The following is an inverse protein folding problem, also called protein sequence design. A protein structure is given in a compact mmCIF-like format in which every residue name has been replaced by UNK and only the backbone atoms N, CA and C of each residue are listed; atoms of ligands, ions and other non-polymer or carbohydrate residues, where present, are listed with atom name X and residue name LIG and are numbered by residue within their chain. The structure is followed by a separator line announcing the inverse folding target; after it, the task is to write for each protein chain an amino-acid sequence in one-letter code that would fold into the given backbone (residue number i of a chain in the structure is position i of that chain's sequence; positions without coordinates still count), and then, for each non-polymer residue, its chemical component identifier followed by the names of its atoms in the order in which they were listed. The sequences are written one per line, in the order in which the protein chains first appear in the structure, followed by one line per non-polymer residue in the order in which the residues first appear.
data_IF_222147587006
#
_entry.id   IF_222147587006
#
_cell.length_a   1.000
_cell.length_b   1.000
_cell.length_c   1.000
_cell.angle_alpha   90.00
_cell.angle_beta   90.00
_cell.angle_gamma   90.00
#
_symmetry.space_group_name_H-M   'P 1'
#
loop_
_entity.id
_entity.type
_entity.pdbx_description
1 polymer ?
#
# COMPACT_ATOMS: atom_id res chain seq x y z
N UNK A 1 -18.95 4.75 23.92
CA UNK A 1 -19.64 5.50 22.64
C UNK A 1 -19.21 7.07 22.41
N UNK A 2 -18.87 7.84 23.35
CA UNK A 2 -18.14 9.46 22.91
C UNK A 2 -16.80 8.77 22.55
N UNK A 3 -16.00 8.39 23.11
CA UNK A 3 -14.58 7.93 22.46
C UNK A 3 -14.11 7.72 21.62
N UNK A 4 -15.07 6.88 21.07
CA UNK A 4 -14.79 5.94 19.92
C UNK A 4 -14.99 7.08 18.29
N UNK A 5 -16.03 7.69 18.89
CA UNK A 5 -16.60 9.01 18.00
C UNK A 5 -15.69 10.07 17.28
N UNK A 6 -14.65 10.36 18.75
CA UNK A 6 -13.79 11.26 18.39
C UNK A 6 -12.35 10.90 18.03
N UNK A 7 -12.27 9.47 18.31
CA UNK A 7 -11.10 8.61 17.70
C UNK A 7 -11.41 9.05 16.37
N UNK A 8 -12.39 8.64 15.47
CA UNK A 8 -12.89 8.26 14.09
C UNK A 8 -12.73 9.67 13.83
N UNK A 9 -13.14 10.51 14.01
CA UNK A 9 -12.95 12.08 13.97
C UNK A 9 -11.79 12.72 13.51
N UNK A 10 -11.09 12.33 14.60
CA UNK A 10 -9.39 12.69 14.47
C UNK A 10 -8.62 12.10 13.37
N UNK A 11 -8.82 10.90 12.95
CA UNK A 11 -8.94 9.70 12.08
C UNK A 11 -9.21 10.50 10.88
N UNK A 12 -10.50 10.89 10.53
CA UNK A 12 -11.04 11.45 9.42
C UNK A 12 -10.07 12.68 9.12
N UNK A 13 -10.23 13.61 9.80
CA UNK A 13 -9.35 14.64 9.72
C UNK A 13 -7.88 14.42 9.25
N UNK A 14 -7.44 13.73 9.87
CA UNK A 14 -5.77 13.45 9.16
C UNK A 14 -5.62 12.51 8.06
N UNK A 15 -6.82 11.71 7.77
CA UNK A 15 -6.72 11.18 6.32
C UNK A 15 -7.31 11.74 5.37
N UNK A 16 -8.34 13.17 5.61
CA UNK A 16 -8.43 14.35 4.64
C UNK A 16 -7.33 15.27 4.54
N UNK A 17 -6.39 15.82 5.56
CA UNK A 17 -5.29 16.12 5.67
C UNK A 17 -4.37 15.67 4.59
N UNK A 18 -4.09 13.82 4.53
CA UNK A 18 -3.55 13.26 3.85
C UNK A 18 -3.72 13.73 2.53
N UNK A 19 -4.98 13.38 2.35
CA UNK A 19 -5.67 13.23 0.86
C UNK A 19 -5.84 14.67 0.22
N UNK A 20 -5.70 15.90 0.83
CA UNK A 20 -6.05 17.19 0.24
C UNK A 20 -4.45 17.19 0.10
N UNK A 21 -3.03 16.64 0.40
CA UNK A 21 -1.37 17.06 -0.27
C UNK A 21 -1.50 16.67 -1.29
N UNK A 22 -0.61 16.99 -2.40
CA UNK A 22 -0.65 16.60 -3.79
C UNK A 22 1.06 16.62 -3.66
N UNK A 23 1.68 15.63 -4.23
CA UNK A 23 1.22 14.61 -4.15
C UNK A 23 0.82 13.80 -2.93
N UNK A 24 -0.25 12.70 -3.15
CA UNK A 24 -1.05 12.34 -1.92
C UNK A 24 0.54 11.68 -0.85
N UNK A 25 0.53 11.87 0.71
CA UNK A 25 1.46 11.59 1.55
C UNK A 25 1.19 10.47 1.85
N UNK A 26 1.89 9.25 1.57
CA UNK A 26 1.38 8.05 1.86
C UNK A 26 2.18 7.77 3.08
N UNK A 27 3.38 8.04 3.41
CA UNK A 27 4.41 7.93 4.79
C UNK A 27 3.05 8.69 5.99
N UNK A 28 2.94 9.88 6.02
CA UNK A 28 1.93 10.51 6.44
C UNK A 28 0.52 9.58 7.04
N UNK A 29 -0.07 9.31 6.36
CA UNK A 29 -1.23 8.48 5.85
C UNK A 29 -0.63 7.42 7.02
N UNK A 30 0.23 6.58 6.42
CA UNK A 30 0.57 5.45 7.47
C UNK A 30 0.88 5.65 8.66
N UNK A 31 1.60 6.68 9.03
CA UNK A 31 1.97 6.98 10.56
C UNK A 31 0.71 7.67 10.89
N UNK A 32 0.20 8.44 10.54
CA UNK A 32 -1.35 8.73 11.33
C UNK A 32 -2.08 7.73 11.42
N UNK A 33 -1.90 6.60 10.68
CA UNK A 33 -2.86 5.43 10.98
C UNK A 33 -2.33 4.63 12.15
N UNK A 34 -0.95 4.20 12.42
CA UNK A 34 -0.56 3.20 13.22
C UNK A 34 -0.44 3.83 14.49
N UNK A 35 -0.34 5.15 14.65
CA UNK A 35 -0.58 5.88 15.74
C UNK A 35 -1.79 5.78 16.31
N UNK A 36 -2.83 6.02 15.32
CA UNK A 36 -4.66 6.39 16.08
C UNK A 36 -5.27 4.81 15.95
N UNK A 37 -4.58 3.75 15.23
CA UNK A 37 -5.57 2.77 14.84
C UNK A 37 -4.53 1.73 14.93
N UNK A 38 -4.35 1.24 16.58
CA UNK A 38 -3.49 -0.02 16.76
C UNK A 38 -4.47 -1.20 16.15
N UNK A 39 -3.32 -1.89 15.36
CA UNK A 39 -3.62 -3.02 14.52
C UNK A 39 -4.23 -2.75 13.25
N UNK A 40 -4.27 -1.38 12.66
CA UNK A 40 -4.19 -1.34 11.23
C UNK A 40 -3.20 -1.48 10.53
N UNK A 41 -3.54 -2.28 9.43
CA UNK A 41 -2.38 -2.08 8.64
C UNK A 41 -2.69 -1.37 7.09
N UNK A 42 -2.23 -0.46 6.73
CA UNK A 42 -2.30 -0.10 5.20
C UNK A 42 -2.01 -0.39 4.46
N UNK A 43 -2.01 -0.71 3.02
CA UNK A 43 -1.87 -1.21 1.48
C UNK A 43 -1.72 -0.64 0.80
N UNK A 44 -0.49 -0.05 0.26
CA UNK A 44 -0.89 0.92 -1.00
C UNK A 44 0.08 0.74 -2.06
N UNK A 45 -0.61 0.98 -3.11
CA UNK A 45 0.34 0.89 -4.56
C UNK A 45 -0.27 2.11 -5.01
N UNK A 46 1.19 2.83 -5.76
CA UNK A 46 0.98 4.14 -6.59
C UNK A 46 1.98 4.17 -7.89
N UNK A 47 1.48 4.30 -8.86
CA UNK A 47 2.10 4.41 -10.68
C UNK A 47 3.36 5.02 -10.37
N UNK A 48 4.71 4.76 -10.66
CA UNK A 48 5.58 5.79 -10.14
C UNK A 48 5.68 6.67 -11.46
N UNK A 49 5.31 6.85 -12.34
CA UNK A 49 5.49 7.79 -13.50
C UNK A 49 3.65 9.14 -13.24
N UNK A 50 2.94 8.82 -12.79
CA UNK A 50 1.68 9.47 -12.96
C UNK A 50 1.48 9.62 -11.37
N UNK A 51 1.85 9.26 -10.68
CA UNK A 51 1.79 9.27 -9.15
C UNK A 51 -0.41 9.22 -8.88
N UNK A 52 -0.68 8.17 -9.82
CA UNK A 52 -2.07 7.89 -9.45
C UNK A 52 -2.27 6.81 -8.37
N UNK A 53 -2.89 6.87 -7.33
CA UNK A 53 -3.04 5.79 -6.47
C UNK A 53 -4.05 4.40 -7.54
N UNK A 54 -3.16 3.25 -7.46
CA UNK A 54 -3.56 2.50 -7.93
C UNK A 54 -4.55 1.39 -6.92
N UNK A 55 -3.98 1.37 -5.64
CA UNK A 55 -4.97 0.65 -4.73
C UNK A 55 -4.62 1.40 -3.50
N UNK A 56 -5.29 1.49 -2.46
CA UNK A 56 -5.31 1.63 -1.47
C UNK A 56 -6.26 0.61 -0.15
N UNK A 57 -5.67 -0.06 0.67
CA UNK A 57 -6.28 -1.04 1.31
C UNK A 57 -6.21 -0.72 2.82
N UNK A 58 -7.35 -1.33 3.59
CA UNK A 58 -6.55 -1.14 5.46
C UNK A 58 -6.65 -2.64 5.73
N UNK A 59 -6.21 -3.58 6.79
CA UNK A 59 -6.48 -4.96 7.18
C UNK A 59 -6.23 -4.79 8.53
N UNK A 60 -6.69 -5.58 9.31
CA UNK A 60 -5.79 -6.04 10.79
C UNK A 60 -4.92 -6.37 10.87
N UNK A 61 -4.47 -7.08 9.85
CA UNK A 61 -3.05 -7.92 9.33
C UNK A 61 -2.07 -7.34 8.62
N UNK A 62 -0.80 -8.04 8.15
CA UNK A 62 0.31 -8.01 7.47
C UNK A 62 0.01 -9.16 6.70
N UNK A 63 -0.64 -10.24 6.26
CA UNK A 63 -0.65 -11.13 5.84
C UNK A 63 -0.21 -10.99 4.15
N UNK A 64 0.82 -11.94 3.17
CA UNK A 64 0.52 -11.70 1.95
C UNK A 64 -0.24 -12.25 0.85
N UNK A 65 -1.16 -12.63 1.98
CA UNK A 65 -2.45 -13.06 1.01
C UNK A 65 -3.44 -11.70 0.86
N UNK A 66 -3.42 -11.11 2.47
CA UNK A 66 -3.88 -9.66 1.82
C UNK A 66 -3.91 -8.63 1.66
N UNK A 67 -2.49 -8.61 1.48
CA UNK A 67 -1.62 -7.65 0.57
C UNK A 67 -1.77 -8.18 -1.03
N UNK A 68 -1.48 -9.61 -1.54
CA UNK A 68 -2.07 -9.46 -2.95
C UNK A 68 -3.32 -9.74 -3.07
N UNK A 69 -4.29 -9.60 -2.44
CA UNK A 69 -5.85 -9.31 -2.60
C UNK A 69 -5.99 -8.30 -3.26
N UNK A 70 -5.47 -7.04 -2.26
CA UNK A 70 -5.24 -5.54 -2.91
C UNK A 70 -4.97 -5.07 -4.29
N UNK A 71 -3.50 -5.83 -4.24
CA UNK A 71 -2.75 -6.11 -5.41
C UNK A 71 -3.40 -6.45 -6.85
N UNK A 72 -4.46 -7.68 -6.92
CA UNK A 72 -4.83 -8.78 -7.54
C UNK A 72 -5.89 -7.71 -8.04
N UNK A 73 -7.14 -6.80 -7.26
CA UNK A 73 -7.74 -6.19 -7.80
C UNK A 73 -7.70 -5.13 -8.26
N UNK A 74 -6.45 -4.52 -8.12
CA UNK A 74 -5.81 -3.49 -8.66
C UNK A 74 -5.37 -4.15 -10.18
N UNK A 75 -4.71 -4.88 -10.62
CA UNK A 75 -4.48 -5.33 -11.60
C UNK A 75 -5.49 -5.59 -12.40
N UNK A 76 -6.54 -5.80 -11.85
CA UNK A 76 -8.21 -6.54 -13.59
C UNK A 76 -8.92 -5.33 -13.42
N UNK A 77 -8.85 -4.30 -12.90
CA UNK A 77 -9.01 -2.76 -12.83
C UNK A 77 -8.53 -2.03 -14.05
N UNK A 78 -6.88 -2.33 -13.62
CA UNK A 78 -6.04 -1.61 -14.51
C UNK A 78 -4.64 -1.92 -15.38
N UNK A 79 -5.05 -3.53 -15.48
CA UNK A 79 -4.14 -3.87 -16.29
C UNK A 79 -2.34 -4.50 -15.22
N UNK A 80 -1.80 -5.55 -15.29
CA UNK A 80 -0.64 -5.82 -14.89
C UNK A 80 0.35 -4.92 -14.97
N UNK A 81 1.03 -4.02 -14.10
CA UNK A 81 1.91 -3.44 -14.38
C UNK A 81 3.39 -3.84 -14.98
N UNK A 82 3.86 -3.79 -15.32
CA UNK A 82 5.33 -4.22 -15.96
C UNK A 82 6.22 -4.44 -14.87
N UNK A 83 6.99 -3.22 -14.15
CA UNK A 83 7.26 -3.85 -12.56
C UNK A 83 6.83 -3.35 -11.36
N UNK A 84 7.22 -3.99 -10.22
CA UNK A 84 6.67 -3.30 -8.78
C UNK A 84 7.66 -3.15 -8.23
N UNK A 85 7.89 -2.27 -7.37
CA UNK A 85 8.74 -1.95 -6.44
C UNK A 85 7.99 -2.14 -5.07
N UNK A 86 8.69 -2.99 -4.37
CA UNK A 86 8.85 -3.10 -2.81
C UNK A 86 9.74 -3.38 -2.14
N UNK A 87 9.43 -3.35 -0.60
CA UNK A 87 10.27 -4.10 0.19
C UNK A 87 10.65 -5.16 0.33
N UNK A 88 11.46 -5.41 1.32
CA UNK A 88 12.28 -6.90 1.76
C UNK A 88 10.68 -7.36 2.54
N UNK A 89 9.70 -7.18 2.56
CA UNK A 89 8.42 -7.67 3.90
C UNK A 89 7.82 -8.80 3.30
N UNK A 90 7.21 -9.49 4.28
CA UNK A 90 7.13 -11.00 4.20
C UNK A 90 5.44 -10.85 3.70
N UNK A 91 4.90 -9.49 3.56
CA UNK A 91 3.36 -9.30 3.12
C UNK A 91 3.44 -9.29 1.41
N UNK A 92 5.07 -8.88 0.84
CA UNK A 92 5.03 -8.52 -0.36
C UNK A 92 5.42 -9.35 -1.15
N UNK A 93 5.37 -11.36 -0.47
CA UNK A 93 6.00 -12.53 -1.05
C UNK A 93 4.94 -13.06 -2.33
N UNK A 94 3.77 -12.90 -2.14
CA UNK A 94 3.02 -13.35 -3.14
C UNK A 94 2.87 -12.47 -3.90
N UNK A 95 2.98 -10.92 -3.98
CA UNK A 95 3.03 -10.24 -5.38
C UNK A 95 4.19 -10.68 -5.90
N UNK A 96 5.04 -10.54 -5.07
CA UNK A 96 6.42 -10.86 -6.20
C UNK A 96 6.32 -12.34 -7.13
N UNK A 97 5.69 -13.05 -6.21
CA UNK A 97 5.58 -14.41 -7.13
C UNK A 97 4.78 -14.50 -8.56
N UNK A 98 3.46 -13.51 -7.75
CA UNK A 98 2.94 -13.35 -9.33
C UNK A 98 3.51 -12.40 -10.57
N UNK A 99 4.16 -11.82 -10.20
CA UNK A 99 4.60 -10.79 -10.61
C UNK A 99 5.69 -11.73 -11.86
N UNK A 100 6.47 -12.63 -10.80
CA UNK A 100 7.39 -13.33 -11.89
C UNK A 100 6.54 -14.59 -12.41
N UNK A 101 5.73 -14.80 -12.13
CA UNK A 101 4.87 -16.04 -13.29
C UNK A 101 3.86 -15.19 -14.04
N UNK A 102 3.80 -14.10 -13.57
CA UNK A 102 3.11 -13.28 -15.09
C UNK A 102 4.05 -12.13 -16.21
N UNK A 103 5.48 -11.98 -15.87
CA UNK A 103 6.14 -10.87 -16.21
C UNK A 103 7.85 -11.20 -16.37
N UNK A 104 7.55 -12.68 -15.96
CA UNK A 104 9.47 -13.03 -15.98
C UNK A 104 10.17 -13.05 -14.86
N UNK A 105 11.46 -13.41 -14.36
CA UNK A 105 12.20 -13.57 -13.73
C UNK A 105 13.46 -12.41 -14.03
N UNK A 106 13.50 -12.07 -15.49
CA UNK A 106 14.47 -11.53 -16.03
C UNK A 106 14.87 -10.05 -16.39
N UNK A 107 13.71 -9.64 -16.00
CA UNK A 107 13.58 -8.13 -16.83
C UNK A 107 12.98 -7.14 -15.36
N UNK A 108 13.33 -7.66 -14.26
CA UNK A 108 13.24 -7.21 -13.02
C UNK A 108 12.04 -6.57 -12.79
N UNK A 109 11.23 -8.13 -12.99
CA UNK A 109 9.45 -7.20 -12.60
C UNK A 109 9.37 -7.08 -11.43
N UNK A 110 9.76 -7.49 -10.23
CA UNK A 110 9.52 -6.92 -9.21
C UNK A 110 11.16 -6.51 -8.62
N UNK A 111 11.19 -5.62 -7.74
CA UNK A 111 12.13 -4.81 -7.44
C UNK A 111 12.41 -4.80 -6.12
N UNK A 112 12.76 -5.19 -5.16
CA UNK A 112 13.24 -5.39 -3.55
C UNK A 112 14.46 -4.48 -3.15
N UNK A 113 14.01 -3.63 -2.50
CA UNK A 113 14.99 -2.62 -1.48
C UNK A 113 14.84 -2.93 -0.36
N UNK A 114 15.88 -2.43 0.31
CA UNK A 114 15.74 -1.68 1.78
C UNK A 114 14.52 -0.50 2.20
N UNK A 115 13.65 -0.72 3.12
CA UNK A 115 12.76 -0.13 3.35
C UNK A 115 13.11 1.80 3.07
N UNK A 116 14.52 2.09 3.85
CA UNK A 116 14.89 3.24 3.89
C UNK A 116 15.61 3.63 2.14
N UNK A 117 15.68 2.66 1.38
CA UNK A 117 16.06 3.09 -0.01
C UNK A 117 14.47 3.04 -1.22
N UNK A 118 13.61 2.79 -0.28
CA UNK A 118 12.42 2.89 -1.32
C UNK A 118 10.75 4.07 -1.40
N UNK A 119 11.73 5.08 -1.20
CA UNK A 119 11.26 6.16 -0.92
C UNK A 119 11.50 7.02 -2.58
#
# INVERSE_FOLDING_TARGET
HILKRQILERLLSKFELALIRAPLDLDFLEFACRQELYNIVLFGGVDGYSRKVMYLGASTNNRASTAYGFFLEATQRHGVPLRVRGDQGVENVQIARFMFSVRSTDRGSFISGKSVHNQ
#
